data_IF_637787648809
#
_entry.id   IF_637787648809
#
_cell.length_a   1.000
_cell.length_b   1.000
_cell.length_c   1.000
_cell.angle_alpha   90.00
_cell.angle_beta   90.00
_cell.angle_gamma   90.00
#
_symmetry.space_group_name_H-M   'P 1'
#
loop_
_entity.id
_entity.type
_entity.pdbx_description
1 polymer ?
#
# COMPACT_ATOMS: atom_id res chain seq x y z
N UNK A 1 -15.38 -13.64 3.00
CA UNK A 1 -14.80 -12.38 3.45
C UNK A 1 -13.41 -12.79 2.19
N UNK A 2 -12.70 -13.74 2.39
CA UNK A 2 -11.47 -13.81 1.44
C UNK A 2 -11.29 -13.46 0.29
N UNK A 3 -12.58 -14.56 -0.11
CA UNK A 3 -13.08 -15.08 -1.48
C UNK A 3 -13.63 -13.50 -2.14
N UNK A 4 -14.73 -13.18 -1.48
CA UNK A 4 -15.10 -11.57 -1.89
C UNK A 4 -13.91 -10.38 -2.13
N UNK A 5 -12.44 -10.72 -0.98
CA UNK A 5 -12.06 -9.93 -1.06
C UNK A 5 -10.99 -9.46 -2.54
N UNK A 6 -10.56 -10.92 -3.25
CA UNK A 6 -9.75 -11.55 -4.06
C UNK A 6 -10.58 -10.83 -5.16
N UNK A 7 -12.32 -10.69 -5.35
CA UNK A 7 -12.73 -10.82 -6.47
C UNK A 7 -12.91 -9.05 -6.55
N UNK A 8 -13.43 -8.60 -5.39
CA UNK A 8 -13.31 -6.79 -5.44
C UNK A 8 -12.09 -6.36 -5.58
N UNK A 9 -11.07 -6.87 -5.76
CA UNK A 9 -9.83 -6.54 -5.73
C UNK A 9 -9.11 -6.96 -6.88
N UNK A 10 -9.57 -7.93 -7.85
CA UNK A 10 -9.36 -7.96 -8.99
C UNK A 10 -10.42 -7.31 -10.11
N UNK A 11 -11.33 -6.91 -9.79
CA UNK A 11 -12.05 -5.95 -10.28
C UNK A 11 -11.02 -4.46 -10.14
N UNK A 12 -11.00 -4.31 -8.93
CA UNK A 12 -10.55 -2.72 -8.97
C UNK A 12 -9.19 -2.54 -9.86
N UNK A 13 -8.33 -3.64 -9.58
CA UNK A 13 -6.92 -3.67 -10.50
C UNK A 13 -7.16 -4.13 -12.13
N UNK A 14 -8.48 -4.42 -12.68
CA UNK A 14 -8.58 -5.23 -13.75
C UNK A 14 -8.73 -3.78 -14.76
N UNK A 15 -7.59 -4.24 -15.91
CA UNK A 15 -7.84 -2.94 -16.77
C UNK A 15 -8.92 -2.23 -17.91
N UNK A 16 -9.77 -3.94 -18.04
CA UNK A 16 -11.24 -3.73 -18.69
C UNK A 16 -11.97 -3.09 -17.76
N UNK A 17 -12.12 -2.78 -16.25
CA UNK A 17 -12.64 -2.07 -15.90
C UNK A 17 -12.01 -1.01 -15.58
N UNK A 18 -12.19 0.22 -16.71
CA UNK A 18 -11.45 1.62 -15.87
C UNK A 18 -12.19 1.93 -14.78
N UNK A 19 -13.50 2.37 -14.25
CA UNK A 19 -13.69 2.64 -13.24
C UNK A 19 -13.04 4.36 -12.28
N UNK A 20 -12.09 3.69 -11.51
CA UNK A 20 -11.25 4.85 -10.76
C UNK A 20 -9.51 5.48 -11.54
N UNK A 21 -10.12 4.43 -12.94
CA UNK A 21 -9.09 4.48 -13.43
C UNK A 21 -9.05 5.62 -14.48
N UNK A 22 -8.09 6.29 -15.65
CA UNK A 22 -7.57 6.89 -16.74
C UNK A 22 -6.14 6.53 -17.10
N UNK A 23 -6.56 6.63 -18.24
CA UNK A 23 -5.43 6.86 -19.81
C UNK A 23 -4.95 8.50 -19.54
N UNK A 24 -3.52 8.27 -18.70
CA UNK A 24 -2.87 9.40 -18.89
C UNK A 24 -1.74 9.73 -20.07
N UNK A 25 -2.20 11.56 -20.90
CA UNK A 25 -1.06 11.24 -21.99
C UNK A 25 0.06 12.20 -21.78
N UNK A 26 1.56 11.35 -21.58
CA UNK A 26 2.88 11.78 -21.09
C UNK A 26 3.03 13.06 -21.84
N UNK A 27 3.29 14.31 -20.52
CA UNK A 27 3.97 15.54 -21.16
C UNK A 27 5.45 15.83 -21.35
N UNK A 28 5.37 16.47 -22.49
CA UNK A 28 7.10 16.79 -22.74
C UNK A 28 8.06 17.31 -21.06
N UNK A 29 8.92 16.48 -21.07
CA UNK A 29 9.73 16.62 -19.72
C UNK A 29 8.85 15.39 -18.31
N UNK A 30 8.11 15.29 -19.14
CA UNK A 30 7.59 14.11 -17.74
C UNK A 30 8.04 13.11 -17.58
N UNK A 31 8.91 12.66 -16.26
CA UNK A 31 8.90 11.13 -15.80
C UNK A 31 7.84 10.62 -14.50
N UNK A 32 8.32 9.12 -14.53
CA UNK A 32 7.29 8.55 -14.02
C UNK A 32 7.04 8.86 -12.35
N UNK A 33 8.13 9.63 -11.68
CA UNK A 33 7.98 9.76 -10.11
C UNK A 33 6.79 11.12 -10.43
N UNK A 34 7.09 12.12 -11.29
CA UNK A 34 6.13 13.04 -11.07
C UNK A 34 4.74 12.87 -11.58
N UNK A 35 4.89 12.11 -12.93
CA UNK A 35 3.08 11.68 -13.02
C UNK A 35 2.59 10.60 -11.92
N UNK A 36 3.65 9.68 -11.12
CA UNK A 36 2.69 9.23 -10.11
C UNK A 36 2.25 9.98 -8.66
N UNK A 37 3.33 11.41 -8.66
CA UNK A 37 3.00 12.54 -7.22
C UNK A 37 1.80 12.68 -7.77
N UNK A 38 1.96 13.46 -8.83
CA UNK A 38 0.72 14.17 -9.23
C UNK A 38 -0.90 13.71 -9.70
N UNK A 39 -0.68 12.32 -9.75
CA UNK A 39 -1.88 11.70 -9.72
C UNK A 39 -2.46 10.70 -8.92
N UNK A 40 -1.50 10.83 -7.44
CA UNK A 40 -1.44 10.55 -6.63
C UNK A 40 -1.83 9.09 -6.38
N UNK A 41 -0.82 8.16 -7.21
CA UNK A 41 -0.79 6.60 -7.40
C UNK A 41 1.00 6.76 -6.78
N UNK A 42 1.58 5.22 -7.09
CA UNK A 42 2.80 4.73 -6.67
C UNK A 42 3.57 4.42 -7.93
N UNK A 43 4.73 4.35 -7.93
CA UNK A 43 5.32 3.63 -9.08
C UNK A 43 5.33 2.17 -9.15
N UNK A 44 4.59 1.76 -8.00
CA UNK A 44 3.99 -0.04 -8.36
C UNK A 44 2.99 -0.15 -8.52
N UNK A 45 2.06 0.55 -8.52
CA UNK A 45 0.51 0.55 -9.02
C UNK A 45 0.79 1.13 -10.73
N UNK A 46 1.52 2.12 -10.62
CA UNK A 46 1.93 2.32 -12.48
C UNK A 46 2.59 1.22 -13.15
N UNK A 47 3.72 0.86 -12.86
CA UNK A 47 4.40 -0.36 -13.16
C UNK A 47 3.32 -2.04 -13.77
N UNK A 48 2.42 -2.41 -12.49
CA UNK A 48 1.34 -2.96 -12.61
C UNK A 48 0.13 -3.04 -13.35
N UNK A 49 -0.09 -1.97 -13.68
CA UNK A 49 -1.55 -1.17 -14.53
C UNK A 49 -0.84 -1.01 -16.03
N UNK A 50 0.57 -1.14 -16.31
CA UNK A 50 0.73 -1.14 -17.95
C UNK A 50 1.84 -2.05 -17.81
N UNK A 51 1.91 -3.16 -17.38
CA UNK A 51 2.51 -4.48 -17.90
C UNK A 51 4.19 -4.04 -17.37
N UNK A 52 4.81 -3.08 -16.68
CA UNK A 52 5.97 -3.08 -17.12
C UNK A 52 7.34 -3.55 -15.95
N UNK A 53 7.92 -3.96 -16.28
CA UNK A 53 9.11 -4.78 -15.49
C UNK A 53 9.95 -3.82 -15.30
N UNK A 54 10.35 -2.96 -16.30
CA UNK A 54 10.88 -1.82 -15.82
C UNK A 54 10.43 -0.52 -16.27
N UNK A 55 11.24 0.44 -15.28
CA UNK A 55 10.91 2.15 -15.79
C UNK A 55 11.91 2.15 -17.09
N UNK A 56 11.37 2.21 -18.58
CA UNK A 56 12.00 2.59 -19.48
C UNK A 56 11.87 3.83 -19.60
N UNK A 57 12.30 4.62 -20.62
CA UNK A 57 12.45 5.60 -21.81
C UNK A 57 10.48 6.12 -21.64
N UNK A 58 10.41 7.31 -21.12
CA UNK A 58 9.13 7.83 -21.37
C UNK A 58 9.40 9.32 -22.33
N UNK A 59 8.36 8.91 -23.35
CA UNK A 59 8.29 10.05 -24.80
C UNK A 59 6.67 10.72 -23.92
N UNK A 60 7.03 11.80 -24.56
CA UNK A 60 5.72 12.88 -24.91
C UNK A 60 4.75 12.12 -26.06
N UNK A 61 3.56 11.94 -25.12
CA UNK A 61 2.75 11.29 -26.23
C UNK A 61 2.42 9.95 -25.48
N UNK A 62 3.10 9.26 -24.71
CA UNK A 62 3.06 8.12 -24.81
C UNK A 62 1.75 7.98 -23.39
N UNK A 63 1.23 6.39 -23.71
CA UNK A 63 -0.14 6.65 -22.48
C UNK A 63 0.07 5.36 -21.95
N UNK A 64 -0.55 6.14 -20.47
CA UNK A 64 -0.04 5.43 -19.61
C UNK A 64 -1.62 5.01 -18.63
N UNK A 65 -2.06 3.87 -18.08
CA UNK A 65 -2.98 3.65 -17.27
C UNK A 65 -2.52 3.83 -15.61
N UNK A 66 -3.30 4.91 -15.73
CA UNK A 66 -3.06 5.04 -13.85
C UNK A 66 -4.19 5.62 -12.86
N UNK A 67 -4.23 4.98 -11.94
CA UNK A 67 -5.42 4.58 -11.04
C UNK A 67 -4.79 5.60 -9.61
N UNK A 68 -5.54 6.70 -9.31
CA UNK A 68 -5.52 7.25 -8.39
C UNK A 68 -5.47 6.34 -6.71
N UNK A 69 -4.82 6.23 -6.21
CA UNK A 69 -5.08 5.55 -4.72
C UNK A 69 -5.73 5.99 -3.73
N UNK A 70 -6.69 6.28 -3.80
CA UNK A 70 -7.39 6.48 -2.41
C UNK A 70 -8.27 5.78 -1.93
N UNK A 71 -7.39 4.74 -0.74
CA UNK A 71 -7.01 3.93 -0.41
C UNK A 71 -7.60 4.49 1.64
N UNK A 72 -8.45 3.57 2.00
CA UNK A 72 -8.20 3.93 3.75
C UNK A 72 -7.81 2.50 4.34
N UNK A 73 -7.05 2.26 5.28
CA UNK A 73 -6.47 0.97 5.83
C UNK A 73 -7.58 1.21 7.16
N UNK A 74 -7.94 -0.18 8.03
CA UNK A 74 -8.31 -0.50 9.07
C UNK A 74 -7.70 -1.31 9.80
N UNK A 75 -6.48 -0.92 10.69
CA UNK A 75 -5.75 -2.21 11.38
C UNK A 75 -6.59 -2.52 12.62
N UNK A 76 -7.31 -3.55 12.43
CA UNK A 76 -8.46 -4.02 13.68
C UNK A 76 -7.91 -5.05 14.16
N UNK A 77 -6.88 -5.13 15.32
CA UNK A 77 -6.36 -5.49 16.23
C UNK A 77 -6.97 -7.07 16.87
N UNK A 78 -8.43 -6.58 17.52
CA UNK A 78 -9.11 -7.54 17.90
C UNK A 78 -9.29 -8.19 17.08
N UNK A 79 -9.81 -8.31 15.71
CA UNK A 79 -9.74 -9.12 14.81
C UNK A 79 -8.22 -9.63 14.19
N UNK A 80 -7.72 -9.14 14.03
CA UNK A 80 -6.19 -9.89 13.75
C UNK A 80 -6.51 -9.66 12.15
N UNK A 81 -6.63 -8.54 11.68
CA UNK A 81 -6.98 -7.92 10.55
C UNK A 81 -6.52 -6.94 10.19
N UNK A 82 -5.80 -6.43 8.46
CA UNK A 82 -5.81 -5.25 7.96
C UNK A 82 -6.40 -5.52 7.28
N UNK A 83 -7.57 -4.59 7.17
CA UNK A 83 -8.70 -4.17 6.41
C UNK A 83 -8.58 -3.37 5.32
N UNK A 84 -8.68 -3.22 4.00
CA UNK A 84 -8.81 -2.44 2.92
C UNK A 84 -9.86 -1.77 2.61
N UNK A 85 -9.96 -0.37 2.20
CA UNK A 85 -11.06 0.09 1.56
C UNK A 85 -10.63 1.13 0.63
N UNK A 86 -11.94 0.93 -0.66
CA UNK A 86 -11.27 1.99 -1.58
C UNK A 86 -12.28 3.06 -1.51
N UNK A 87 -11.73 4.32 -2.43
CA UNK A 87 -13.22 5.01 -2.42
C UNK A 87 -13.95 5.01 -3.45
N UNK A 88 -15.02 4.75 -3.54
CA UNK A 88 -16.29 4.67 -4.51
C UNK A 88 -16.29 5.95 -4.95
N UNK A 89 -15.95 6.19 -6.67
CA UNK A 89 -16.50 7.49 -7.00
C UNK A 89 -17.88 7.82 -6.96
N UNK A 90 -18.91 6.78 -7.35
CA UNK A 90 -20.07 7.14 -7.44
C UNK A 90 -20.70 7.35 -6.73
N UNK A 91 -20.60 6.39 -5.22
CA UNK A 91 -20.99 6.34 -3.81
C UNK A 91 -21.01 7.60 -2.86
N UNK A 92 -18.95 7.96 -3.69
CA UNK A 92 -18.44 8.97 -2.32
C UNK A 92 -18.25 8.61 -1.05
N UNK A 93 -18.20 7.30 -1.03
CA UNK A 93 -17.82 6.24 0.08
C UNK A 93 -16.57 5.08 0.38
N UNK A 94 -15.98 4.91 1.29
CA UNK A 94 -15.12 3.95 1.30
C UNK A 94 -16.11 2.52 1.78
N UNK A 95 -15.77 1.69 0.89
CA UNK A 95 -16.24 0.63 0.69
C UNK A 95 -15.36 -0.48 0.65
N UNK A 96 -15.59 -1.67 1.20
CA UNK A 96 -14.51 -2.98 1.35
C UNK A 96 -14.21 -3.43 0.19
N UNK A 97 -12.68 -2.76 0.07
CA UNK A 97 -11.91 -4.11 -0.74
C UNK A 97 -11.65 -5.56 -0.52
N UNK A 98 -10.49 -5.66 0.42
CA UNK A 98 -9.66 -6.76 0.72
C UNK A 98 -9.51 -6.56 1.98
N UNK A 99 -9.50 -7.97 3.07
CA UNK A 99 -8.40 -8.17 4.42
C UNK A 99 -7.49 -8.73 4.56
N UNK A 100 -6.27 -8.18 5.11
CA UNK A 100 -4.92 -9.06 5.06
C UNK A 100 -4.88 -9.96 6.52
N UNK A 101 -4.62 -10.92 6.99
CA UNK A 101 -4.77 -11.99 8.02
C UNK A 101 -3.86 -11.28 8.70
N UNK A 102 -3.23 -10.28 9.93
CA UNK A 102 -2.01 -10.45 10.55
C UNK A 102 -1.91 -11.57 11.67
N UNK A 103 -0.40 -11.87 11.08
CA UNK A 103 0.25 -13.16 11.83
C UNK A 103 0.98 -13.31 12.98
N UNK A 104 1.51 -12.02 12.71
CA UNK A 104 1.95 -11.53 14.40
C UNK A 104 1.58 -10.40 14.76
N UNK A 105 2.54 -9.78 15.74
CA UNK A 105 1.68 -8.43 16.28
C UNK A 105 2.50 -8.45 17.81
N UNK A 106 3.42 -7.31 17.04
CA UNK A 106 4.32 -6.70 18.86
C UNK A 106 4.46 -5.00 18.67
N UNK A 107 3.19 -4.94 19.51
CA UNK A 107 2.64 -3.58 19.74
C UNK A 107 3.46 -2.74 21.24
N UNK A 108 4.60 -2.07 21.56
CA UNK A 108 4.76 -1.23 22.23
C UNK A 108 3.67 -0.96 23.56
N UNK A 109 3.67 0.01 24.46
CA UNK A 109 2.77 -0.08 25.33
C UNK A 109 2.12 1.03 24.84
N UNK A 110 0.99 0.87 24.25
CA UNK A 110 0.08 1.92 23.37
C UNK A 110 -1.73 2.01 23.87
N UNK A 111 -2.46 3.11 24.11
CA UNK A 111 -3.23 3.00 24.73
C UNK A 111 -4.18 2.39 24.12
N UNK A 112 -5.78 1.67 24.73
CA UNK A 112 -6.97 1.22 23.61
C UNK A 112 -7.32 2.40 23.65
N UNK A 113 -8.07 1.76 22.54
CA UNK A 113 -9.27 2.93 21.91
C UNK A 113 -8.91 2.68 20.33
N UNK A 114 -9.64 3.67 19.76
CA UNK A 114 -9.79 4.43 18.38
C UNK A 114 -8.18 5.12 17.70
N UNK A 115 -7.80 5.07 16.94
CA UNK A 115 -6.50 6.14 16.96
C UNK A 115 -6.61 6.04 14.94
N UNK A 116 -6.49 7.41 15.14
CA UNK A 116 -6.28 7.96 13.68
C UNK A 116 -4.54 8.06 13.39
N UNK A 117 -4.69 7.86 11.91
CA UNK A 117 -3.30 7.63 11.16
C UNK A 117 -3.24 7.98 10.16
N UNK A 118 -1.80 8.58 10.03
CA UNK A 118 -1.65 8.30 8.04
C UNK A 118 -0.22 7.39 7.67
N UNK A 119 0.02 6.92 6.76
CA UNK A 119 0.53 5.91 6.07
C UNK A 119 1.64 7.46 6.69
N UNK A 120 2.87 7.54 7.00
CA UNK A 120 3.76 8.57 6.83
C UNK A 120 5.24 8.26 6.46
N UNK A 121 5.48 6.91 5.81
CA UNK A 121 6.62 6.71 5.48
C UNK A 121 6.55 4.88 4.98
N UNK A 122 6.64 4.71 3.04
CA UNK A 122 7.00 3.50 2.17
C UNK A 122 8.54 3.18 2.07
N UNK A 123 9.07 2.14 2.43
CA UNK A 123 10.62 1.90 2.23
C UNK A 123 10.32 0.08 1.83
N UNK A 124 11.58 0.27 1.40
CA UNK A 124 12.35 -1.30 1.36
C UNK A 124 13.12 -1.80 1.95
N UNK A 125 13.38 -3.00 2.98
CA UNK A 125 14.30 -3.29 3.59
C UNK A 125 14.85 -4.64 2.78
N UNK A 126 16.38 -4.71 2.47
CA UNK A 126 17.03 -5.62 1.61
C UNK A 126 18.09 -5.62 2.27
N UNK A 127 18.86 -6.92 3.07
CA UNK A 127 19.97 -7.09 3.61
C UNK A 127 20.77 -6.14 4.69
N UNK A 128 19.53 -5.40 5.60
CA UNK A 128 20.01 -4.67 6.58
C UNK A 128 20.09 -3.50 5.81
N UNK A 129 19.46 -2.94 4.87
CA UNK A 129 19.58 -1.71 4.14
C UNK A 129 17.96 -1.16 3.64
N UNK A 130 17.71 0.26 3.96
CA UNK A 130 16.56 0.82 3.70
C UNK A 130 16.83 1.34 2.18
N UNK A 131 15.35 1.18 1.45
CA UNK A 131 15.27 1.95 -0.07
C UNK A 131 14.02 2.47 -0.19
N UNK A 132 14.16 3.91 -0.57
CA UNK A 132 12.90 4.55 -0.95
C UNK A 132 12.40 4.19 -2.27
N UNK A 133 11.27 4.19 -2.13
CA UNK A 133 10.26 3.48 -3.64
C UNK A 133 10.80 3.97 -4.92
N UNK A 134 11.39 4.86 -4.92
CA UNK A 134 12.12 5.09 -5.91
C UNK A 134 14.02 4.34 -6.24
N UNK A 135 14.42 3.76 -5.47
CA UNK A 135 15.44 3.36 -5.83
C UNK A 135 15.34 1.30 -6.88
N UNK A 136 16.32 1.33 -7.78
CA UNK A 136 16.07 0.11 -8.21
C UNK A 136 16.15 -1.27 -7.28
N UNK A 137 16.72 -1.45 -5.94
CA UNK A 137 16.74 -2.35 -5.09
C UNK A 137 15.67 -2.36 -4.66
N UNK A 138 14.58 -1.40 -4.29
CA UNK A 138 13.19 -1.36 -3.59
C UNK A 138 12.11 -2.71 -4.57
N UNK A 139 12.31 -3.05 -5.60
CA UNK A 139 11.68 -3.62 -6.01
C UNK A 139 11.70 -5.65 -5.42
N UNK A 140 13.51 -5.34 -5.26
CA UNK A 140 13.78 -6.72 -4.26
C UNK A 140 13.51 -6.98 -3.15
N UNK A 141 13.12 -5.62 -2.32
CA UNK A 141 13.44 -5.77 -1.36
C UNK A 141 11.93 -6.04 -0.71
N UNK A 142 11.81 -6.18 0.79
CA UNK A 142 10.94 -6.74 1.81
C UNK A 142 10.27 -5.48 1.88
N UNK A 143 8.86 -4.77 1.61
CA UNK A 143 8.15 -3.94 1.52
C UNK A 143 7.88 -3.67 2.96
N UNK A 144 7.99 -2.23 3.58
CA UNK A 144 7.36 -1.71 4.43
C UNK A 144 6.35 -0.20 4.76
N UNK A 145 5.42 -0.31 5.18
CA UNK A 145 4.42 0.89 5.77
C UNK A 145 4.66 1.32 6.82
N UNK A 146 5.49 2.63 7.05
CA UNK A 146 5.04 3.00 8.61
C UNK A 146 3.91 4.09 9.13
N UNK A 147 3.68 3.96 9.83
CA UNK A 147 2.24 4.50 10.48
C UNK A 147 2.40 5.36 11.59
N UNK A 148 2.65 6.69 11.73
CA UNK A 148 2.64 7.74 12.48
C UNK A 148 1.17 7.29 13.81
N UNK A 149 1.54 7.36 15.16
CA UNK A 149 0.59 7.75 15.84
C UNK A 149 0.91 8.29 17.00
N UNK A 150 0.65 9.47 17.27
CA UNK A 150 1.08 10.25 18.41
C UNK A 150 2.54 10.66 18.22
N UNK A 151 3.09 10.48 19.08
CA UNK A 151 4.83 10.08 18.84
C UNK A 151 4.99 8.62 18.70
N UNK A 152 4.59 7.51 18.22
CA UNK A 152 5.16 5.98 18.09
C UNK A 152 4.86 6.16 16.86
N UNK A 153 5.75 5.27 16.12
CA UNK A 153 5.92 4.57 14.49
C UNK A 153 5.09 3.57 15.28
N UNK A 154 4.46 3.05 14.42
CA UNK A 154 4.28 1.35 14.27
C UNK A 154 4.78 1.06 12.39
N UNK A 155 4.96 -0.71 12.12
CA UNK A 155 5.32 -1.23 10.70
C UNK A 155 4.10 -1.73 10.43
N UNK A 156 3.77 -1.80 8.87
CA UNK A 156 3.33 -2.66 8.89
C UNK A 156 4.39 -3.51 7.31
N UNK A 157 4.79 -4.78 7.83
CA UNK A 157 5.63 -5.30 7.60
C UNK A 157 5.39 -7.00 6.94
N UNK A 158 6.31 -7.21 6.70
CA UNK A 158 5.99 -9.05 5.84
C UNK A 158 6.45 -9.81 7.27
N UNK A 159 6.21 -10.70 7.41
CA UNK A 159 6.86 -11.61 8.52
C UNK A 159 7.78 -12.54 7.25
N UNK A 160 9.39 -12.59 7.98
CA UNK A 160 10.51 -13.35 7.34
C UNK A 160 10.62 -15.31 7.67
N UNK A 161 10.25 -14.92 8.58
CA UNK A 161 10.02 -16.26 9.33
C UNK A 161 11.44 -16.67 9.83
N UNK A 162 12.22 -15.26 10.05
CA UNK A 162 13.50 -15.36 10.97
C UNK A 162 12.95 -14.37 12.12
N UNK A 163 13.23 -14.91 13.50
CA UNK A 163 13.29 -14.51 14.61
C UNK A 163 13.73 -13.25 14.80
N UNK A 164 14.90 -12.69 14.35
CA UNK A 164 15.57 -11.80 14.60
C UNK A 164 15.05 -10.61 13.18
N UNK A 165 15.01 -11.05 12.37
CA UNK A 165 14.20 -9.90 11.54
C UNK A 165 12.82 -9.27 11.64
N UNK A 166 12.48 -10.59 12.09
CA UNK A 166 10.98 -10.54 12.87
C UNK A 166 10.48 -9.63 14.21
N UNK A 167 11.60 -9.36 14.81
CA UNK A 167 11.48 -8.33 16.14
C UNK A 167 11.60 -7.03 15.79
N UNK A 168 10.58 -6.53 16.97
CA UNK A 168 10.61 -5.25 16.84
C UNK A 168 9.39 -4.46 16.80
N UNK A 169 8.78 -3.61 16.30
CA UNK A 169 7.39 -3.12 16.75
C UNK A 169 6.64 -3.36 15.63
N UNK A 170 5.27 -3.83 15.33
CA UNK A 170 4.93 -4.19 14.57
C UNK A 170 3.93 -4.81 14.04
N UNK A 171 3.06 -4.80 12.52
CA UNK A 171 1.88 -5.44 12.35
C UNK A 171 2.61 -6.62 11.25
N UNK A 172 2.55 -7.76 11.32
CA UNK A 172 3.43 -8.52 10.69
C UNK A 172 2.49 -9.66 9.50
N UNK A 173 2.51 -9.33 8.28
CA UNK A 173 1.57 -9.85 7.29
C UNK A 173 1.91 -11.06 6.54
N UNK A 174 1.94 -11.62 5.75
CA UNK A 174 2.37 -12.75 4.96
C UNK A 174 3.28 -11.87 3.69
N UNK A 175 4.20 -12.16 3.40
CA UNK A 175 4.83 -11.60 2.26
C UNK A 175 4.12 -11.21 0.96
N UNK A 176 3.70 -12.29 0.49
CA UNK A 176 2.77 -11.89 -0.98
C UNK A 176 1.80 -10.68 -0.59
N UNK A 177 0.90 -10.57 0.87
CA UNK A 177 -0.25 -9.65 1.40
C UNK A 177 0.68 -8.40 1.87
N UNK A 178 1.84 -8.42 1.80
CA UNK A 178 2.32 -7.09 2.21
C UNK A 178 2.70 -6.56 0.72
N UNK A 179 3.43 -7.02 -0.13
CA UNK A 179 3.48 -6.77 -1.55
C UNK A 179 2.35 -5.86 -2.34
N UNK A 180 0.97 -7.11 -2.17
CA UNK A 180 -0.25 -6.16 -2.82
C UNK A 180 -0.39 -4.92 -1.60
N UNK A 181 -0.56 -5.28 -0.66
CA UNK A 181 -1.07 -4.08 0.12
C UNK A 181 0.08 -3.09 0.04
N UNK A 182 1.07 -2.69 -0.27
CA UNK A 182 2.09 -2.07 -0.54
C UNK A 182 1.94 -1.18 -1.81
N UNK A 183 1.89 -2.22 -2.56
CA UNK A 183 1.33 -1.58 -4.02
C UNK A 183 0.42 -0.52 -4.21
N UNK A 184 -1.08 -0.63 -3.60
CA UNK A 184 -2.05 0.36 -3.30
C UNK A 184 -2.07 1.40 -2.25
N UNK A 185 -0.68 1.34 -1.23
CA UNK A 185 -1.07 2.34 -0.36
C UNK A 185 0.12 3.04 -0.63
N UNK A 186 -0.28 4.58 -0.50
CA UNK A 186 0.80 5.21 -0.82
C UNK A 186 0.68 6.17 0.59
N UNK A 187 2.07 6.66 1.00
CA UNK A 187 2.69 8.24 1.66
C UNK A 187 0.73 9.09 1.81
N UNK A 188 0.62 8.81 2.79
CA UNK A 188 -0.93 10.06 3.37
C UNK A 188 -1.82 9.65 2.90
N UNK A 189 -2.09 8.43 3.17
CA UNK A 189 -3.70 7.37 3.19
C UNK A 189 -3.73 7.38 4.54
N UNK A 190 -5.00 7.58 4.41
CA UNK A 190 -5.57 7.37 5.89
C UNK A 190 -5.37 6.21 6.47
N UNK A 191 -5.63 5.87 8.22
CA UNK A 191 -5.35 4.74 8.68
C UNK A 191 -5.85 4.77 9.96
N UNK A 192 -6.87 3.64 10.01
CA UNK A 192 -7.66 4.13 11.39
C UNK A 192 -7.26 3.09 11.80
N UNK A 193 -6.59 2.69 13.40
CA UNK A 193 -5.97 1.01 14.42
C UNK A 193 -7.08 1.71 15.59
N UNK A 194 -7.59 0.02 15.49
CA UNK A 194 -8.40 -0.53 16.72
C UNK A 194 -7.70 -0.99 17.69
N UNK A 195 -7.38 -0.58 18.58
CA UNK A 195 -6.65 -1.58 19.86
C UNK A 195 -7.83 -1.49 20.83
N UNK A 196 -8.98 -2.62 20.75
CA UNK A 196 -9.94 -2.68 22.01
C UNK A 196 -10.04 -3.93 21.96
N UNK A 197 -10.17 -4.19 23.36
CA UNK A 197 -10.92 -5.59 24.03
C UNK A 197 -11.65 -5.06 24.11
#
# INVERSE_FOLDING_TARGET
RRILGEINLDEILSIENMGNKKIYRVSPGEGYLKIATQNKTTLDSMMFLNGLTEFGNLHSGDELVIMPLDFKLLVNLPKMRVELFYRDQEKKEHVFAKDYPIRKLELGRMSRGHHQAKISRKHGDLEGKTYPPTHQSYRHASKVLGLKLGRSMIQLRPLSGDENLDSGLGVFLVPPDMEELSMLIRVGNEVEVRITR
#
